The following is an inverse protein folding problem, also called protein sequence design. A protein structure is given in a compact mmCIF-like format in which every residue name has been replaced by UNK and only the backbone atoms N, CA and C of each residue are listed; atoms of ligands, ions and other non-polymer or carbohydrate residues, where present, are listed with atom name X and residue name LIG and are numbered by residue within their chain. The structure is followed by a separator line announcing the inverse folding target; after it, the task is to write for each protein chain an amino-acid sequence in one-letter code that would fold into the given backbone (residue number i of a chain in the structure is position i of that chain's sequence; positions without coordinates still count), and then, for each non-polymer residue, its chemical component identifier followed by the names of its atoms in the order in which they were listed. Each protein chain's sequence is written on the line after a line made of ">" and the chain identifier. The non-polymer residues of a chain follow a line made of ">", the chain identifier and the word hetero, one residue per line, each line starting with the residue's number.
data_IF_786216318192
#
_entry.id   IF_786216318192
#
_cell.length_a   1.000
_cell.length_b   1.000
_cell.length_c   1.000
_cell.angle_alpha   90.00
_cell.angle_beta   90.00
_cell.angle_gamma   90.00
#
_symmetry.space_group_name_H-M   'P 1'
#
loop_
_entity.id
_entity.type
_entity.pdbx_description
1 polymer ?
#
# COMPACT_ATOMS: atom_id res chain seq x y z
N UNK A 1 -22.89 2.78 11.89
CA UNK A 1 -22.31 1.78 10.48
C UNK A 1 -20.45 2.15 11.05
N UNK A 2 -19.88 1.71 11.54
CA UNK A 2 -18.52 1.54 11.84
C UNK A 2 -17.50 1.24 11.00
N UNK A 3 -17.03 2.38 10.69
CA UNK A 3 -15.90 2.63 9.43
C UNK A 3 -14.48 2.01 10.10
N UNK A 4 -14.67 0.27 8.77
CA UNK A 4 -12.98 -0.16 9.27
C UNK A 4 -11.78 0.07 9.46
N UNK A 5 -11.29 1.09 10.33
CA UNK A 5 -10.19 1.47 9.68
C UNK A 5 -8.61 0.51 9.79
N UNK A 6 -8.50 0.91 8.39
CA UNK A 6 -7.05 -0.35 8.12
C UNK A 6 -6.32 0.70 8.53
N UNK A 7 -5.16 -0.30 9.17
CA UNK A 7 -3.40 0.27 9.64
C UNK A 7 -2.71 0.29 8.68
N UNK A 8 -2.40 0.92 8.23
CA UNK A 8 -1.11 1.08 7.31
C UNK A 8 0.10 1.44 7.76
N UNK A 9 1.07 0.63 7.88
CA UNK A 9 2.87 0.85 8.68
C UNK A 9 3.53 0.82 8.09
N UNK A 10 4.57 1.09 7.84
CA UNK A 10 5.54 2.27 7.02
C UNK A 10 7.19 1.70 8.24
N UNK A 11 7.98 1.28 7.27
CA UNK A 11 9.40 1.40 8.20
C UNK A 11 10.18 2.45 7.61
N UNK A 12 10.84 2.88 8.34
CA UNK A 12 11.21 4.22 8.20
C UNK A 12 13.12 3.77 8.61
N UNK A 13 13.89 4.80 7.90
CA UNK A 13 15.21 4.85 7.95
C UNK A 13 15.31 5.61 9.52
N UNK A 14 15.84 5.92 10.62
CA UNK A 14 15.90 6.42 11.91
C UNK A 14 16.14 7.86 11.84
N UNK A 15 16.56 8.56 10.86
CA UNK A 15 17.45 9.61 10.74
C UNK A 15 15.95 10.07 9.68
N UNK A 16 15.10 9.70 8.96
CA UNK A 16 13.74 9.92 8.11
C UNK A 16 13.07 10.04 9.53
N UNK A 17 13.04 8.76 10.29
CA UNK A 17 11.71 9.17 11.33
C UNK A 17 11.94 10.34 12.29
N UNK A 18 13.10 10.81 12.62
CA UNK A 18 13.52 12.29 13.40
C UNK A 18 13.15 13.32 12.92
N UNK A 19 13.10 13.22 11.50
CA UNK A 19 13.24 14.29 10.52
C UNK A 19 11.22 14.85 10.66
N UNK A 20 10.95 13.27 9.87
CA UNK A 20 9.16 13.59 10.54
C UNK A 20 8.59 14.02 11.66
N UNK A 21 9.14 13.30 12.93
CA UNK A 21 8.72 13.68 13.97
C UNK A 21 8.98 15.56 14.65
N UNK A 22 10.04 15.89 13.60
CA UNK A 22 9.94 17.16 14.15
C UNK A 22 9.38 17.61 13.40
N UNK A 23 8.84 17.87 11.90
CA UNK A 23 8.02 18.20 11.47
C UNK A 23 6.43 18.39 11.74
N UNK A 24 6.07 17.05 12.42
CA UNK A 24 4.51 17.02 12.85
C UNK A 24 4.66 17.78 14.28
N UNK A 25 5.43 17.82 14.51
CA UNK A 25 5.45 18.90 16.16
C UNK A 25 5.24 19.94 15.93
N UNK A 26 5.99 20.84 14.71
CA UNK A 26 6.38 22.20 14.26
C UNK A 26 5.00 22.48 13.61
N UNK A 27 4.29 21.42 13.30
CA UNK A 27 3.20 22.14 12.43
C UNK A 27 1.48 21.61 13.73
N UNK A 28 1.97 21.36 15.09
CA UNK A 28 1.20 21.00 15.90
C UNK A 28 0.32 19.33 16.01
N UNK A 29 0.76 18.84 15.37
CA UNK A 29 0.13 17.29 14.67
C UNK A 29 1.04 15.95 14.92
N UNK A 30 0.46 15.17 15.76
CA UNK A 30 1.21 13.54 15.63
C UNK A 30 1.40 13.15 13.90
N UNK A 31 2.61 12.41 14.51
CA UNK A 31 3.20 11.50 13.06
C UNK A 31 2.16 10.94 12.13
N UNK A 32 1.06 10.53 12.93
CA UNK A 32 0.24 9.80 11.71
C UNK A 32 -0.74 10.76 11.42
N UNK A 33 -1.48 11.81 11.71
CA UNK A 33 -1.92 13.00 11.33
C UNK A 33 -1.39 13.50 10.00
N UNK A 34 -0.03 13.87 10.44
CA UNK A 34 0.88 14.38 8.85
C UNK A 34 1.23 13.66 8.54
N UNK A 35 1.56 12.25 8.11
CA UNK A 35 1.78 11.16 7.19
C UNK A 35 0.61 11.44 6.38
N UNK A 36 -0.84 11.25 6.95
CA UNK A 36 -2.31 11.29 6.40
C UNK A 36 -1.99 12.25 5.75
N UNK A 37 -2.46 13.33 6.03
CA UNK A 37 -2.48 14.70 5.31
C UNK A 37 -1.34 15.09 4.21
N UNK A 38 -0.14 14.44 4.38
CA UNK A 38 0.86 14.40 2.88
C UNK A 38 0.83 13.52 2.46
N UNK A 39 0.20 12.48 2.63
CA UNK A 39 -0.42 11.68 1.39
C UNK A 39 -1.47 11.78 0.83
N UNK A 40 -2.92 12.52 1.32
CA UNK A 40 -3.77 12.98 0.66
C UNK A 40 -3.45 14.24 -0.23
N UNK A 41 -2.48 15.16 0.44
CA UNK A 41 -2.08 16.09 -0.49
C UNK A 41 -1.09 16.25 -1.77
N UNK A 42 -0.65 14.60 -1.51
CA UNK A 42 -0.09 14.51 -3.07
C UNK A 42 -0.97 13.94 -3.68
N UNK A 43 -1.72 12.65 -3.43
CA UNK A 43 -2.93 11.91 -4.19
C UNK A 43 -3.55 13.00 -4.64
N UNK A 44 -4.08 14.13 -4.57
CA UNK A 44 -4.67 15.03 -4.85
C UNK A 44 -4.00 15.97 -6.16
N UNK A 45 -2.73 15.91 -5.74
CA UNK A 45 -1.92 16.67 -6.75
C UNK A 45 -1.64 15.84 -8.03
N UNK A 46 -1.61 14.61 -7.88
CA UNK A 46 -1.72 13.45 -8.82
C UNK A 46 -2.69 13.31 -9.49
N UNK A 47 -4.09 13.25 -8.85
CA UNK A 47 -5.26 13.72 -9.16
C UNK A 47 -5.56 14.71 -10.43
N UNK A 48 -4.60 15.82 -9.74
CA UNK A 48 -5.33 17.44 -10.35
C UNK A 48 -4.42 17.30 -11.46
N UNK A 49 -3.56 16.86 -11.30
CA UNK A 49 -2.29 16.70 -13.11
C UNK A 49 -2.79 16.08 -13.90
N UNK A 50 -3.81 15.78 -13.67
CA UNK A 50 -4.43 14.86 -14.53
C UNK A 50 -4.03 13.48 -15.39
N UNK A 51 -3.38 12.46 -14.12
CA UNK A 51 -2.95 11.29 -14.80
C UNK A 51 -2.23 10.87 -15.94
N UNK A 52 -1.21 11.70 -16.15
CA UNK A 52 0.30 11.72 -17.27
C UNK A 52 0.74 10.37 -16.53
N UNK A 53 0.59 8.93 -16.76
CA UNK A 53 1.10 8.40 -15.82
C UNK A 53 0.81 7.06 -14.84
N UNK A 54 -0.62 7.01 -14.58
CA UNK A 54 -0.87 5.42 -14.59
C UNK A 54 -1.48 5.10 -15.58
N UNK A 55 -0.94 4.05 -16.32
CA UNK A 55 -1.67 3.39 -17.39
C UNK A 55 -2.66 2.45 -17.33
N UNK A 56 -3.20 2.55 -16.17
CA UNK A 56 -4.22 1.68 -15.15
C UNK A 56 -5.52 2.41 -14.75
N UNK A 57 -6.03 3.36 -15.69
CA UNK A 57 -7.68 3.37 -14.81
C UNK A 57 -8.42 2.81 -13.90
N UNK A 58 -9.59 3.79 -13.37
CA UNK A 58 -10.45 3.43 -12.37
C UNK A 58 -11.13 1.31 -12.76
N UNK A 59 -10.77 1.69 -14.67
CA UNK A 59 -11.18 -0.25 -15.06
C UNK A 59 -10.32 -1.06 -14.29
N UNK A 60 -8.89 -0.92 -14.86
CA UNK A 60 -7.84 -1.42 -14.17
C UNK A 60 -7.70 -1.98 -13.02
N UNK A 61 -7.92 -0.94 -12.16
CA UNK A 61 -8.12 -1.26 -10.46
C UNK A 61 -9.37 -1.90 -10.44
N UNK A 62 -10.74 -1.81 -10.67
CA UNK A 62 -11.29 -2.77 -11.11
C UNK A 62 -11.51 -4.31 -11.84
N UNK A 63 -10.87 -4.44 -12.77
CA UNK A 63 -9.68 -6.09 -13.11
C UNK A 63 -9.47 -6.38 -12.15
N UNK A 64 -8.24 -5.50 -11.51
CA UNK A 64 -7.12 -6.25 -10.86
C UNK A 64 -8.34 -6.67 -9.22
N UNK A 65 -8.99 -6.18 -8.61
CA UNK A 65 -9.72 -6.63 -7.83
C UNK A 65 -11.10 -7.98 -8.26
N UNK A 66 -11.28 -7.53 -9.37
CA UNK A 66 -11.59 -9.21 -10.14
C UNK A 66 -11.06 -9.98 -10.27
N UNK A 67 -9.85 -10.32 -10.94
CA UNK A 67 -8.60 -11.01 -10.94
C UNK A 67 -8.75 -11.72 -9.43
N UNK A 68 -8.03 -10.72 -8.67
CA UNK A 68 -7.88 -10.73 -7.12
C UNK A 68 -8.94 -12.06 -6.46
N UNK A 69 -10.34 -11.64 -7.15
CA UNK A 69 -11.08 -12.28 -6.08
C UNK A 69 -11.31 -13.65 -6.88
N UNK A 70 -11.22 -13.69 -7.92
CA UNK A 70 -11.52 -15.10 -9.37
C UNK A 70 -10.28 -15.96 -8.76
N UNK A 71 -9.08 -15.73 -8.92
CA UNK A 71 -8.11 -16.15 -8.41
C UNK A 71 -7.58 -16.93 -6.87
N UNK A 72 -8.04 -15.78 -5.81
CA UNK A 72 -7.74 -15.97 -4.36
C UNK A 72 -8.99 -16.19 -3.53
N UNK A 73 -10.35 -16.21 -4.23
CA UNK A 73 -11.77 -16.42 -3.64
C UNK A 73 -12.08 -15.67 -2.75
N UNK A 74 -11.27 -14.54 -2.08
CA UNK A 74 -11.64 -13.91 -1.54
C UNK A 74 -10.74 -13.76 -0.25
N UNK A 75 -10.15 -14.42 -0.12
CA UNK A 75 -8.93 -15.02 0.88
C UNK A 75 -7.71 -14.28 0.47
N UNK A 76 -7.66 -13.22 1.43
CA UNK A 76 -6.43 -12.49 1.97
C UNK A 76 -5.09 -13.78 2.01
N UNK A 77 -4.20 -13.96 0.91
CA UNK A 77 -2.77 -14.52 1.11
C UNK A 77 -2.15 -14.31 1.98
N UNK A 78 -2.61 -15.41 3.23
CA UNK A 78 -1.48 -14.55 4.79
C UNK A 78 -0.53 -15.20 4.07
N UNK A 79 0.60 -14.18 3.81
CA UNK A 79 1.80 -14.30 3.94
C UNK A 79 2.76 -12.76 3.18
N UNK A 80 3.71 -13.16 3.23
CA UNK A 80 4.64 -12.27 2.44
C UNK A 80 4.68 -13.56 0.94
N UNK A 81 4.64 -12.56 0.25
CA UNK A 81 4.39 -12.93 -1.47
C UNK A 81 5.73 -13.40 -1.56
N UNK A 82 6.92 -13.33 -1.26
CA UNK A 82 8.26 -13.86 -1.34
C UNK A 82 8.44 -14.85 -0.76
N UNK A 83 7.75 -15.38 0.25
CA UNK A 83 8.18 -16.47 0.57
C UNK A 83 7.14 -17.80 -0.20
N UNK A 84 5.78 -17.05 -0.48
CA UNK A 84 4.70 -18.26 -1.40
C UNK A 84 5.75 -18.21 -2.99
N UNK A 85 5.72 -17.78 -3.55
CA UNK A 85 7.19 -17.72 -4.49
C UNK A 85 8.33 -18.55 -4.66
N UNK A 86 9.09 -18.69 -3.17
CA UNK A 86 9.69 -19.66 -3.17
C UNK A 86 9.38 -20.87 -2.94
N UNK A 87 8.51 -21.10 -1.88
CA UNK A 87 7.60 -22.21 -1.70
C UNK A 87 7.09 -22.83 -2.89
N UNK A 88 6.42 -22.42 -4.01
CA UNK A 88 6.22 -22.39 -5.13
C UNK A 88 7.26 -22.97 -6.02
N UNK A 89 8.11 -22.28 -6.22
CA UNK A 89 9.68 -23.38 -6.77
C UNK A 89 9.96 -24.15 -6.50
N UNK A 90 10.42 -24.12 -5.07
CA UNK A 90 10.54 -25.45 -4.49
C UNK A 90 9.87 -26.69 -4.97
N UNK A 91 8.81 -26.60 -4.40
CA UNK A 91 7.71 -27.49 -5.13
C UNK A 91 7.81 -27.83 -6.32
N UNK A 92 8.33 -27.19 -7.42
CA UNK A 92 8.27 -27.38 -8.70
C UNK A 92 9.68 -28.28 -9.28
N UNK A 93 10.69 -27.65 -8.52
CA UNK A 93 11.94 -28.44 -8.24
C UNK A 93 12.29 -29.85 -7.56
N UNK A 94 11.47 -29.99 -7.01
CA UNK A 94 10.97 -31.32 -6.29
C UNK A 94 10.23 -32.16 -6.89
N UNK A 95 9.27 -31.94 -7.61
CA UNK A 95 8.56 -32.72 -8.78
C UNK A 95 8.73 -33.39 -10.34
N UNK A 96 10.43 -32.93 -10.46
CA UNK A 96 10.67 -33.42 -11.05
C UNK A 96 12.28 -34.17 -10.94
#
# INVERSE_FOLDING_TARGET
>A
MGSRMTRFTLDLDPLFQRRLKVMAALKGATMRQYCLAAIEKELAKDEAEGSKAFPFGEEALSRLASLQEEVFGGRKVSGDSAKLIREARKTRTSAQ
#
